data_IF_362405185108
#
_entry.id   IF_362405185108
#
_cell.length_a   1.000
_cell.length_b   1.000
_cell.length_c   1.000
_cell.angle_alpha   90.00
_cell.angle_beta   90.00
_cell.angle_gamma   90.00
#
_symmetry.space_group_name_H-M   'P 1'
#
loop_
_entity.id
_entity.type
_entity.pdbx_description
1 polymer ?
#
# COMPACT_ATOMS: atom_id res chain seq x y z
N UNK A 1 3.60 11.45 3.44
CA UNK A 1 4.30 11.67 1.78
C UNK A 1 2.62 12.25 1.37
N UNK A 2 2.20 11.62 0.73
CA UNK A 2 1.20 11.80 -0.42
C UNK A 2 0.03 12.65 0.34
N UNK A 3 -0.50 12.53 1.21
CA UNK A 3 -1.70 13.46 1.89
C UNK A 3 -0.59 14.88 1.52
N UNK A 4 0.18 14.87 2.27
CA UNK A 4 0.85 16.47 2.12
C UNK A 4 1.05 16.67 1.13
N UNK A 5 1.97 16.10 0.14
CA UNK A 5 2.44 16.75 -1.26
C UNK A 5 0.52 16.88 -2.25
N UNK A 6 -0.20 16.55 -1.61
CA UNK A 6 -1.51 16.42 -2.09
C UNK A 6 -2.30 17.83 -1.87
N UNK A 7 -2.17 18.36 -0.76
CA UNK A 7 -2.09 19.63 0.30
C UNK A 7 -1.40 20.53 -0.27
N UNK A 8 -0.06 19.78 0.17
CA UNK A 8 0.58 21.65 -0.32
C UNK A 8 0.64 21.80 -1.85
N UNK A 9 0.18 20.37 -2.87
CA UNK A 9 -0.15 21.25 -4.38
C UNK A 9 -1.26 22.07 -4.15
N UNK A 10 -2.40 22.77 -2.97
CA UNK A 10 -3.04 23.26 -3.06
C UNK A 10 -2.87 24.33 -2.32
N UNK A 11 -1.79 24.74 -1.91
CA UNK A 11 -1.35 25.89 -1.39
C UNK A 11 -1.04 25.59 0.10
N UNK A 12 -1.45 24.54 0.82
CA UNK A 12 -1.39 24.21 2.01
C UNK A 12 0.29 24.31 2.63
N UNK A 13 0.63 25.06 4.24
CA UNK A 13 1.91 24.60 4.59
C UNK A 13 1.77 23.48 5.42
N UNK A 14 2.40 22.43 5.26
CA UNK A 14 2.33 21.20 5.93
C UNK A 14 3.16 20.87 6.50
N UNK A 15 3.42 20.39 7.81
CA UNK A 15 4.48 20.01 9.04
C UNK A 15 3.89 18.77 8.58
N UNK A 16 4.88 17.70 8.22
CA UNK A 16 5.28 16.48 7.96
C UNK A 16 5.83 15.98 9.09
N UNK A 17 5.78 15.29 10.12
CA UNK A 17 6.44 14.84 11.45
C UNK A 17 6.82 13.27 10.79
N UNK A 18 7.62 12.50 11.37
CA UNK A 18 8.55 11.06 11.09
C UNK A 18 9.17 11.41 12.14
N UNK A 19 8.45 9.42 13.04
CA UNK A 19 8.91 9.09 13.79
C UNK A 19 10.75 8.81 13.86
N UNK A 20 11.09 8.06 12.59
CA UNK A 20 12.58 7.67 12.40
C UNK A 20 13.33 8.94 11.73
N UNK A 21 14.32 8.91 11.67
CA UNK A 21 15.50 10.03 11.03
C UNK A 21 15.49 9.89 9.59
N UNK A 22 14.43 9.03 9.11
CA UNK A 22 14.51 9.22 7.86
C UNK A 22 13.18 8.62 7.26
N UNK A 23 12.79 8.97 6.45
CA UNK A 23 11.20 8.70 5.49
C UNK A 23 11.02 7.45 5.27
N UNK A 24 10.08 6.46 5.08
CA UNK A 24 10.07 5.67 4.70
C UNK A 24 10.64 4.12 5.31
N UNK A 25 11.01 4.40 6.38
CA UNK A 25 11.37 3.04 7.50
C UNK A 25 10.81 2.12 7.62
N UNK A 26 9.24 2.18 7.36
CA UNK A 26 8.63 0.95 7.68
C UNK A 26 8.01 0.05 7.04
N UNK A 27 7.00 -0.31 6.32
CA UNK A 27 6.32 -0.55 4.91
C UNK A 27 6.80 -0.47 3.89
N UNK A 28 7.08 1.10 3.42
CA UNK A 28 7.62 1.88 2.19
C UNK A 28 9.36 1.63 2.39
N UNK A 29 9.78 0.82 2.74
CA UNK A 29 11.25 0.60 3.40
C UNK A 29 11.70 -0.17 1.89
N UNK A 30 10.95 -1.06 1.18
CA UNK A 30 11.30 -1.84 0.70
C UNK A 30 12.06 -1.67 -0.49
N UNK A 31 13.49 -2.39 -1.14
CA UNK A 31 14.10 -1.96 -2.00
C UNK A 31 13.52 -1.95 -3.02
N UNK A 32 12.72 -2.64 -3.73
CA UNK A 32 11.77 -2.90 -4.69
C UNK A 32 10.29 -3.34 -4.38
N UNK A 33 9.32 -2.59 -4.59
CA UNK A 33 7.75 -2.40 -4.72
C UNK A 33 7.23 -2.98 -5.47
N UNK A 34 6.55 -4.06 -6.02
CA UNK A 34 5.95 -4.21 -7.18
C UNK A 34 4.87 -3.57 -7.21
N UNK A 35 4.06 -2.62 -8.82
CA UNK A 35 2.90 -2.55 -9.09
C UNK A 35 1.97 -3.49 -9.19
N UNK A 36 1.50 -4.10 -8.39
CA UNK A 36 0.96 -5.45 -8.43
C UNK A 36 -0.78 -5.17 -8.97
N UNK A 37 -1.50 -5.03 -10.24
CA UNK A 37 -2.88 -4.60 -9.80
C UNK A 37 -3.54 -6.10 -9.49
N UNK A 38 -4.47 -5.93 -8.49
CA UNK A 38 -4.72 -7.11 -7.81
C UNK A 38 -6.59 -6.90 -8.58
N UNK A 39 -6.96 -7.23 -9.32
CA UNK A 39 -8.58 -6.71 -10.01
C UNK A 39 -9.55 -8.18 -9.99
N UNK A 40 -10.43 -8.09 -10.28
CA UNK A 40 -11.65 -8.61 -10.34
C UNK A 40 -12.13 -8.24 -11.70
N UNK A 41 -12.65 -9.33 -12.07
CA UNK A 41 -13.80 -8.81 -13.80
C UNK A 41 -15.43 -8.88 -13.55
N UNK A 42 -15.29 -8.17 -11.83
CA UNK A 42 -16.97 -7.86 -11.36
C UNK A 42 -16.69 -5.46 -11.33
N UNK A 43 -15.74 -5.17 -11.56
CA UNK A 43 -15.97 -3.53 -11.15
C UNK A 43 -16.02 -3.67 -9.65
N UNK A 44 -15.51 -4.21 -8.95
CA UNK A 44 -15.33 -3.72 -7.26
C UNK A 44 -14.96 -2.60 -7.04
N UNK A 45 -15.45 -1.85 -6.27
CA UNK A 45 -14.73 -0.72 -5.61
C UNK A 45 -13.06 -0.91 -5.36
N UNK A 46 -12.91 -2.11 -4.63
CA UNK A 46 -11.27 -2.44 -4.42
C UNK A 46 -10.50 -2.39 -6.29
N UNK A 47 -10.69 -2.65 -7.29
CA UNK A 47 -10.83 -3.13 -8.74
C UNK A 47 -10.45 -1.63 -9.12
N UNK A 48 -11.59 -0.57 -8.95
CA UNK A 48 -11.80 0.56 -9.42
C UNK A 48 -10.68 2.07 -8.94
N UNK A 49 -10.74 1.43 -7.53
CA UNK A 49 -9.27 2.27 -6.69
C UNK A 49 -8.15 1.97 -7.30
N UNK A 50 -7.31 0.45 -7.54
CA UNK A 50 -6.39 -0.06 -8.09
C UNK A 50 -6.27 0.57 -9.51
N UNK A 51 -6.92 0.56 -10.45
CA UNK A 51 -7.25 0.80 -11.77
C UNK A 51 -6.74 2.40 -11.62
N UNK A 52 -7.59 3.36 -11.04
CA UNK A 52 -7.69 4.76 -10.70
C UNK A 52 -6.47 5.32 -10.22
N UNK A 53 -6.03 4.49 -9.22
CA UNK A 53 -4.55 5.05 -8.53
C UNK A 53 -3.11 3.94 -8.89
N UNK A 54 -3.05 2.97 -9.86
CA UNK A 54 -2.10 3.07 -11.31
C UNK A 54 -2.05 3.70 -11.61
N UNK A 55 -3.09 4.82 -12.60
CA UNK A 55 -2.73 5.42 -13.35
C UNK A 55 -2.25 6.70 -12.77
N UNK A 56 -2.63 7.36 -11.85
CA UNK A 56 -2.35 8.55 -10.88
C UNK A 56 -0.88 8.14 -10.54
N UNK A 57 -0.56 6.91 -9.88
CA UNK A 57 1.16 6.40 -9.31
C UNK A 57 1.84 6.73 -10.45
N UNK A 58 1.62 6.43 -11.60
CA UNK A 58 2.55 6.07 -12.88
C UNK A 58 2.40 7.72 -13.13
N UNK A 59 2.00 8.67 -13.26
CA UNK A 59 2.11 9.93 -14.01
C UNK A 59 3.07 10.30 -12.51
N UNK A 60 3.06 10.23 -11.61
CA UNK A 60 4.26 10.26 -10.13
C UNK A 60 5.26 9.78 -10.80
N UNK A 61 5.29 8.59 -11.21
CA UNK A 61 7.18 8.42 -11.25
C UNK A 61 7.26 8.86 -13.10
N UNK A 62 7.12 9.25 -13.20
CA UNK A 62 7.78 10.01 -14.56
C UNK A 62 8.58 11.21 -13.83
N UNK A 63 8.25 11.30 -12.53
CA UNK A 63 9.03 12.43 -12.28
C UNK A 63 10.42 11.89 -11.30
N UNK A 64 10.82 10.47 -11.56
CA UNK A 64 11.47 9.85 -11.27
C UNK A 64 12.64 9.25 -11.70
N UNK A 65 13.69 8.99 -12.02
CA UNK A 65 14.84 8.43 -12.77
C UNK A 65 14.33 6.69 -13.05
N UNK A 66 13.81 6.64 -14.22
CA UNK A 66 13.59 5.42 -14.76
C UNK A 66 14.87 4.33 -14.61
N UNK A 67 14.88 2.90 -14.38
CA UNK A 67 15.58 1.97 -14.37
C UNK A 67 16.22 1.98 -12.93
N UNK A 68 16.23 3.10 -11.88
CA UNK A 68 16.70 3.57 -10.85
C UNK A 68 16.03 3.17 -9.60
N UNK A 69 15.31 4.66 -9.92
CA UNK A 69 13.77 4.57 -8.45
C UNK A 69 12.89 4.13 -9.23
N UNK A 70 11.97 3.62 -10.10
CA UNK A 70 11.14 2.69 -10.60
C UNK A 70 11.76 2.20 -12.23
N UNK A 71 10.98 1.33 -12.93
CA UNK A 71 11.16 0.63 -14.37
C UNK A 71 9.51 0.06 -14.18
N UNK A 72 9.22 0.46 -15.50
CA UNK A 72 7.97 -0.19 -16.15
C UNK A 72 8.29 -1.66 -17.20
N UNK A 73 9.10 -1.91 -16.29
CA UNK A 73 9.52 -3.65 -17.08
C UNK A 73 8.63 -4.28 -17.01
N UNK A 74 7.44 -4.46 -16.78
CA UNK A 74 5.96 -5.65 -16.76
C UNK A 74 6.07 -6.20 -16.00
N UNK A 75 4.78 -6.21 -15.36
CA UNK A 75 4.46 -7.74 -14.28
C UNK A 75 3.87 -8.80 -14.88
N UNK A 76 4.37 -9.93 -14.67
CA UNK A 76 4.24 -11.04 -14.85
C UNK A 76 3.23 -12.05 -13.86
N UNK A 77 2.21 -12.44 -13.69
CA UNK A 77 1.20 -13.08 -12.99
C UNK A 77 1.32 -14.40 -13.29
N UNK A 78 1.79 -15.57 -12.49
CA UNK A 78 2.07 -16.89 -13.07
C UNK A 78 0.25 -17.71 -12.85
N UNK A 79 0.12 -18.25 -13.91
CA UNK A 79 -1.07 -19.37 -13.86
C UNK A 79 -0.77 -20.31 -13.19
N UNK A 80 0.09 -20.31 -11.91
CA UNK A 80 0.08 -21.38 -10.94
C UNK A 80 -0.57 -22.80 -10.44
N UNK A 81 -1.86 -22.55 -10.67
CA UNK A 81 -2.84 -23.68 -10.76
C UNK A 81 -3.81 -23.29 -11.15
N UNK A 82 -5.11 -23.98 -11.62
CA UNK A 82 -6.07 -24.28 -12.58
C UNK A 82 -7.00 -23.17 -12.05
N UNK A 83 -7.05 -22.90 -10.96
CA UNK A 83 -7.58 -21.80 -9.75
C UNK A 83 -7.71 -20.09 -10.49
N UNK A 84 -6.32 -20.26 -10.59
CA UNK A 84 -5.81 -18.94 -11.16
C UNK A 84 -5.59 -18.81 -12.67
N UNK A 85 -5.62 -19.70 -13.32
CA UNK A 85 -5.75 -19.91 -14.61
C UNK A 85 -7.13 -19.00 -15.39
N UNK A 86 -8.15 -20.20 -14.53
CA UNK A 86 -9.49 -19.44 -14.75
C UNK A 86 -9.52 -18.27 -14.46
N UNK A 87 -8.87 -17.72 -13.46
CA UNK A 87 -9.37 -16.10 -13.04
C UNK A 87 -8.57 -15.17 -14.03
N UNK A 88 -6.98 -15.78 -14.39
CA UNK A 88 -6.67 -14.64 -15.57
C UNK A 88 -7.06 -14.98 -16.82
N UNK A 89 -7.75 -16.20 -17.28
CA UNK A 89 -8.56 -16.26 -18.28
C UNK A 89 -9.93 -15.06 -18.44
N UNK A 90 -10.77 -14.83 -17.22
CA UNK A 90 -11.42 -13.99 -17.34
C UNK A 90 -11.02 -12.49 -17.11
N UNK A 91 -9.86 -12.38 -16.53
CA UNK A 91 -9.63 -10.88 -16.37
C UNK A 91 -9.08 -10.41 -17.88
N UNK A 92 -8.34 -11.61 -18.49
CA UNK A 92 -8.26 -10.88 -20.01
C UNK A 92 -9.31 -10.86 -21.17
N UNK A 93 -10.55 -11.38 -20.88
CA UNK A 93 -11.58 -10.88 -21.74
C UNK A 93 -12.14 -9.97 -20.80
N UNK A 94 -12.02 -9.65 -20.01
CA UNK A 94 -12.71 -8.18 -19.17
C UNK A 94 -12.00 -6.79 -19.34
N UNK A 95 -10.96 -7.02 -19.60
CA UNK A 95 -10.04 -5.85 -19.85
C UNK A 95 -8.95 -5.53 -21.32
N UNK A 96 -8.95 -4.56 -21.73
CA UNK A 96 -7.78 -3.76 -22.89
C UNK A 96 -6.77 -4.77 -22.58
N UNK A 97 -6.09 -5.10 -23.76
CA UNK A 97 -4.99 -6.14 -24.02
C UNK A 97 -3.75 -5.14 -23.79
N UNK A 98 -3.74 -3.68 -23.89
CA UNK A 98 -2.65 -2.81 -23.21
C UNK A 98 -2.83 -2.88 -21.96
N UNK A 99 -3.78 -3.14 -21.15
CA UNK A 99 -3.77 -3.30 -19.93
C UNK A 99 -2.97 -4.37 -19.22
N UNK A 100 -3.81 -5.24 -19.90
CA UNK A 100 -3.32 -6.64 -20.03
C UNK A 100 -3.37 -7.64 -20.51
N UNK A 101 -2.82 -8.89 -20.68
CA UNK A 101 -3.15 -9.81 -21.81
C UNK A 101 -2.30 -11.20 -20.88
N UNK A 102 -3.45 -12.45 -22.11
CA UNK A 102 -2.63 -13.55 -21.56
C UNK A 102 -1.28 -13.78 -22.62
N UNK A 103 -0.70 -14.91 -21.99
CA UNK A 103 0.99 -15.11 -22.50
C UNK A 103 0.98 -16.86 -21.97
N UNK A 104 1.57 -16.96 -23.13
CA UNK A 104 1.42 -19.05 -23.04
C UNK A 104 2.95 -18.82 -22.29
N UNK A 105 3.31 -20.05 -22.05
CA UNK A 105 4.59 -20.59 -21.24
C UNK A 105 5.90 -20.07 -22.31
N UNK A 106 5.84 -20.26 -23.44
CA UNK A 106 6.84 -20.01 -24.69
C UNK A 106 7.20 -18.24 -24.73
N UNK A 107 6.03 -17.59 -24.53
CA UNK A 107 5.77 -16.06 -24.57
C UNK A 107 6.24 -15.27 -23.27
N UNK A 108 5.88 -16.24 -22.74
CA UNK A 108 6.27 -15.78 -20.87
C UNK A 108 7.64 -16.17 -20.47
N UNK A 109 8.43 -16.91 -21.09
CA UNK A 109 9.75 -17.41 -20.70
C UNK A 109 10.73 -16.23 -21.95
N UNK A 110 10.38 -16.00 -23.11
CA UNK A 110 10.92 -15.03 -24.41
C UNK A 110 11.09 -13.91 -23.67
N UNK A 111 9.48 -13.17 -22.61
CA UNK A 111 9.16 -12.13 -21.91
C UNK A 111 10.37 -11.61 -20.88
N UNK A 112 9.98 -13.11 -19.91
CA UNK A 112 11.04 -13.06 -18.66
C UNK A 112 12.14 -13.06 -18.78
N UNK A 113 13.21 -13.61 -20.03
CA UNK A 113 14.50 -14.00 -20.30
C UNK A 113 15.07 -14.84 -19.54
N UNK A 114 14.21 -15.93 -18.31
CA UNK A 114 14.55 -17.26 -17.63
C UNK A 114 13.05 -18.22 -17.89
N UNK A 115 13.47 -19.53 -17.91
CA UNK A 115 12.46 -20.68 -17.47
C UNK A 115 11.39 -20.62 -16.45
N UNK A 116 10.64 -20.20 -17.16
CA UNK A 116 9.38 -20.79 -16.03
C UNK A 116 8.80 -21.94 -16.19
N UNK A 117 7.92 -22.45 -14.73
CA UNK A 117 6.72 -23.53 -15.06
C UNK A 117 5.29 -23.22 -15.91
N UNK A 118 4.93 -22.05 -16.45
CA UNK A 118 3.80 -21.60 -16.80
C UNK A 118 3.67 -20.58 -17.52
N UNK A 119 2.79 -20.31 -18.26
CA UNK A 119 2.18 -18.88 -18.68
C UNK A 119 1.81 -18.35 -17.49
N UNK A 120 0.74 -17.20 -17.87
CA UNK A 120 0.26 -16.11 -17.37
C UNK A 120 0.14 -14.79 -17.50
N UNK A 121 -0.72 -14.08 -16.87
CA UNK A 121 -1.32 -12.65 -17.24
C UNK A 121 -0.03 -11.62 -17.19
N UNK A 122 0.23 -11.07 -17.95
CA UNK A 122 0.76 -9.61 -18.32
C UNK A 122 0.64 -8.59 -18.39
N UNK A 123 1.09 -7.26 -17.44
CA UNK A 123 0.46 -6.48 -17.22
C UNK A 123 1.67 -5.26 -17.46
N UNK A 124 1.58 -4.78 -19.00
CA UNK A 124 3.21 -4.19 -19.56
C UNK A 124 3.71 -2.94 -19.22
N UNK A 125 2.72 -1.88 -18.28
CA UNK A 125 2.52 -0.59 -17.88
C UNK A 125 3.23 -0.95 -16.24
N UNK A 126 3.20 -2.02 -15.69
CA UNK A 126 3.15 -2.28 -14.48
C UNK A 126 4.69 -2.27 -14.70
N UNK A 127 5.36 -2.55 -13.47
CA UNK A 127 7.02 -2.84 -12.95
C UNK A 127 7.07 -2.77 -11.52
N UNK A 128 8.25 -2.68 -11.15
CA UNK A 128 8.95 -2.33 -9.73
C UNK A 128 9.29 -0.65 -9.29
N UNK A 129 9.14 -0.21 -8.09
CA UNK A 129 9.25 1.34 -7.76
C UNK A 129 10.15 0.98 -6.56
N UNK A 130 11.21 1.58 -6.10
CA UNK A 130 11.71 1.73 -5.01
C UNK A 130 10.85 3.02 -4.03
N UNK A 131 9.96 2.40 -3.12
CA UNK A 131 9.11 3.16 -2.56
C UNK A 131 9.86 4.28 -1.52
N UNK A 132 11.36 4.75 -0.86
CA UNK A 132 11.94 5.13 -0.64
C UNK A 132 11.96 6.71 -1.27
N UNK A 133 12.40 6.56 -2.33
CA UNK A 133 12.35 7.54 -3.76
C UNK A 133 10.65 8.19 -3.75
N UNK A 134 10.22 7.27 -3.93
CA UNK A 134 8.65 7.94 -4.44
C UNK A 134 8.51 8.79 -2.78
N UNK A 135 8.83 8.70 -1.86
CA UNK A 135 8.26 9.00 -0.30
C UNK A 135 8.79 10.47 -0.48
N UNK A 136 10.29 10.26 -0.64
CA UNK A 136 11.20 11.92 -0.82
C UNK A 136 10.40 12.26 -1.68
N UNK A 137 10.23 12.00 -3.25
CA UNK A 137 9.90 12.90 -3.55
C UNK A 137 8.58 13.94 -4.23
N UNK A 138 7.88 13.12 -2.93
CA UNK A 138 6.35 13.67 -2.64
C UNK A 138 6.67 14.84 -1.36
N UNK A 139 7.11 14.31 -0.34
CA UNK A 139 7.87 15.28 0.84
C UNK A 139 8.61 16.79 0.25
N UNK A 140 9.55 16.51 -1.11
CA UNK A 140 10.00 17.48 -1.39
C UNK A 140 9.20 18.69 -1.90
N UNK A 141 7.96 18.66 -2.12
CA UNK A 141 6.93 19.03 -2.78
C UNK A 141 6.75 20.66 -1.77
N UNK A 142 6.80 21.92 -2.82
CA UNK A 142 7.36 23.19 -1.66
C UNK A 142 5.73 23.35 -1.24
N UNK A 143 6.05 23.94 0.54
CA UNK A 143 5.07 24.11 1.26
C UNK A 143 5.17 22.80 2.42
N UNK A 144 6.08 22.16 2.11
CA UNK A 144 6.09 20.99 3.68
C UNK A 144 7.47 21.11 4.20
N UNK A 145 7.67 20.86 5.43
CA UNK A 145 8.47 21.41 6.57
C UNK A 145 8.55 19.59 7.10
N UNK A 146 9.41 18.86 6.62
CA UNK A 146 9.64 17.89 7.78
C UNK A 146 10.59 17.90 8.86
N UNK A 147 9.59 17.05 9.88
CA UNK A 147 10.61 17.18 10.88
C UNK A 147 10.48 15.72 11.15
N UNK A 148 11.98 15.09 11.21
CA UNK A 148 12.07 13.68 11.12
C UNK A 148 12.76 13.39 12.68
N UNK A 149 12.82 11.58 13.31
CA UNK A 149 13.30 11.82 14.45
C UNK A 149 12.71 12.07 15.44
N UNK A 150 10.82 11.92 15.53
CA UNK A 150 10.52 12.99 16.55
C UNK A 150 8.72 11.66 16.33
N UNK A 151 8.59 11.12 17.52
CA UNK A 151 7.46 10.13 17.66
C UNK A 151 6.87 11.32 18.35
N UNK A 152 5.25 11.75 18.28
CA UNK A 152 4.19 12.38 18.87
C UNK A 152 3.23 12.03 19.47
N UNK A 153 2.47 12.87 20.18
CA UNK A 153 1.03 12.30 20.80
C UNK A 153 0.59 13.26 20.37
N UNK A 154 -0.99 13.54 20.21
CA UNK A 154 -2.03 14.98 19.46
C UNK A 154 -2.81 14.68 20.68
N UNK A 155 -3.12 16.20 20.53
CA UNK A 155 -3.56 16.83 21.43
C UNK A 155 -4.67 18.19 21.02
N UNK A 156 -5.82 18.22 21.32
CA UNK A 156 -6.63 19.37 20.84
C UNK A 156 -6.81 20.04 21.82
N UNK A 157 -6.03 21.45 21.88
CA UNK A 157 -6.43 22.50 21.99
C UNK A 157 -7.29 23.55 21.44
N UNK A 158 -8.31 24.09 21.79
CA UNK A 158 -8.86 25.17 21.44
C UNK A 158 -9.54 24.82 19.90
N UNK A 159 -9.84 25.47 19.15
CA UNK A 159 -9.57 25.02 17.74
C UNK A 159 -8.76 24.26 16.90
N UNK A 160 -7.72 24.01 17.95
CA UNK A 160 -6.05 23.53 16.89
C UNK A 160 -5.75 22.11 17.37
N UNK A 161 -5.43 21.67 16.87
CA UNK A 161 -4.34 20.03 16.80
C UNK A 161 -3.20 20.21 17.16
N UNK A 162 -2.54 20.25 17.76
CA UNK A 162 -1.30 20.13 18.57
C UNK A 162 -0.58 18.45 18.52
N UNK A 163 0.83 18.75 17.90
CA UNK A 163 1.49 17.80 17.74
C UNK A 163 2.55 17.94 19.39
N UNK A 164 2.41 16.70 20.14
CA UNK A 164 3.65 17.09 21.33
C UNK A 164 4.70 15.52 20.79
N UNK A 165 5.76 16.22 21.23
CA UNK A 165 7.17 14.85 21.50
C UNK A 165 7.31 15.49 23.12
N UNK A 166 7.05 14.24 24.00
CA UNK A 166 7.24 14.69 24.87
C UNK A 166 6.54 15.82 25.42
N UNK A 167 7.24 17.00 25.93
CA UNK A 167 6.52 18.32 26.72
C UNK A 167 6.53 19.54 25.57
N UNK A 168 7.13 19.10 24.43
CA UNK A 168 7.40 20.24 23.52
C UNK A 168 6.63 20.14 22.24
N UNK A 169 5.78 21.28 22.05
CA UNK A 169 4.72 21.32 21.12
C UNK A 169 5.53 21.77 19.36
N UNK A 170 5.37 20.57 18.88
CA UNK A 170 6.28 20.40 17.65
C UNK A 170 5.78 21.35 16.02
N UNK A 171 4.30 21.04 16.50
CA UNK A 171 3.47 21.92 15.33
C UNK A 171 1.99 21.63 15.67
N UNK A 172 1.70 22.88 15.88
CA UNK A 172 -0.03 23.73 16.00
C UNK A 172 -0.88 23.71 14.44
N UNK A 173 -2.17 23.41 14.23
CA UNK A 173 -2.67 23.33 13.43
C UNK A 173 -4.48 23.25 13.20
N UNK A 174 -4.99 23.95 12.52
CA UNK A 174 -6.12 23.65 12.63
C UNK A 174 -6.64 21.76 12.05
N UNK A 175 -5.73 21.70 11.52
CA UNK A 175 -6.04 20.16 10.60
C UNK A 175 -4.60 19.15 11.03
N UNK A 176 -5.14 18.05 11.41
CA UNK A 176 -4.33 16.90 11.74
C UNK A 176 -4.69 15.91 10.37
N UNK A 177 -3.53 15.04 10.07
CA UNK A 177 -3.77 13.96 9.77
C UNK A 177 -3.06 12.84 10.05
N UNK A 178 -3.81 11.16 10.46
CA UNK A 178 -3.54 10.72 10.84
C UNK A 178 -2.72 9.51 9.66
N UNK A 179 -1.46 9.15 9.29
CA UNK A 179 -1.29 8.57 8.44
C UNK A 179 0.24 7.41 8.77
N UNK A 180 0.08 7.07 10.52
CA UNK A 180 0.86 6.37 11.03
C UNK A 180 0.90 4.50 10.34
N UNK A 181 0.02 4.53 9.67
CA UNK A 181 -0.22 2.67 9.55
C UNK A 181 -0.88 2.39 10.73
N UNK A 182 -1.08 1.52 10.83
CA UNK A 182 -1.39 0.31 12.50
C UNK A 182 -1.51 1.51 13.75
N UNK A 183 -0.28 1.67 13.23
CA UNK A 183 -0.14 2.90 15.18
C UNK A 183 -0.72 4.34 15.18
N UNK A 184 -1.43 4.42 13.97
CA UNK A 184 -2.99 5.35 13.95
C UNK A 184 -3.96 4.98 15.79
N UNK A 185 -3.87 3.68 15.74
CA UNK A 185 -4.48 3.45 16.92
C UNK A 185 -4.30 3.51 18.58
N UNK A 186 -2.96 4.02 18.01
CA UNK A 186 -2.23 4.89 19.91
C UNK A 186 -2.63 6.07 19.68
N UNK A 187 -3.84 6.87 18.69
CA UNK A 187 -4.44 7.96 18.65
C UNK A 187 -5.96 7.88 19.35
N UNK A 188 -5.89 8.27 20.49
CA UNK A 188 -7.43 8.15 20.90
C UNK A 188 -8.68 7.74 20.06
N UNK A 189 -9.04 9.00 19.44
CA UNK A 189 -9.83 9.00 18.15
C UNK A 189 -10.27 7.68 16.97
N UNK A 190 -8.92 7.31 17.33
CA UNK A 190 -8.69 6.33 16.21
C UNK A 190 -8.19 4.98 16.76
N UNK A 191 -8.18 4.68 18.29
CA UNK A 191 -7.97 3.13 18.55
C UNK A 191 -8.96 2.24 18.35
N UNK A 192 -9.93 2.44 18.05
CA UNK A 192 -11.08 1.25 17.60
C UNK A 192 -11.11 0.95 16.40
N UNK A 193 -10.39 1.57 15.19
CA UNK A 193 -10.43 0.99 13.97
C UNK A 193 -9.69 -0.18 13.92
N UNK A 194 -10.63 -0.90 12.96
CA UNK A 194 -10.67 -2.72 12.15
C UNK A 194 -8.60 -2.65 11.80
N UNK A 195 -8.11 -2.36 11.95
CA UNK A 195 -6.82 -2.12 11.48
C UNK A 195 -5.67 -3.30 12.12
N UNK A 196 -4.94 -4.16 10.97
CA UNK A 196 -4.47 -5.42 11.29
C UNK A 196 -3.00 -5.35 10.86
N UNK A 197 -1.62 -5.62 11.63
CA UNK A 197 -0.42 -5.53 10.99
C UNK A 197 -0.79 -6.83 10.81
N UNK A 198 0.41 -6.81 9.67
CA UNK A 198 1.01 -8.09 9.30
C UNK A 198 2.36 -7.66 8.85
N UNK A 199 3.08 -8.11 9.11
CA UNK A 199 4.58 -8.80 8.95
C UNK A 199 4.80 -9.67 8.02
N UNK A 200 5.92 -9.14 7.30
CA UNK A 200 6.57 -9.13 5.51
C UNK A 200 7.76 -9.14 5.68
N UNK A 201 8.19 -10.13 5.62
CA UNK A 201 10.16 -9.83 5.29
C UNK A 201 10.12 -10.96 3.74
N UNK A 202 11.14 -9.39 3.04
CA UNK A 202 11.75 -9.83 1.74
C UNK A 202 13.09 -10.03 1.98
N UNK A 203 13.56 -10.60 0.86
CA UNK A 203 15.27 -11.32 0.94
C UNK A 203 16.02 -10.67 -0.09
N UNK A 204 17.19 -10.09 0.27
CA UNK A 204 17.95 -9.49 -0.90
C UNK A 204 19.19 -10.70 -1.57
N UNK A 205 18.96 -10.89 -2.77
CA UNK A 205 20.25 -11.76 -3.07
C UNK A 205 21.13 -10.88 -4.44
N UNK A 206 22.50 -11.05 -4.36
CA UNK A 206 23.04 -10.49 -4.86
C UNK A 206 23.19 -11.06 -6.76
N UNK A 207 22.90 -10.06 -7.63
CA UNK A 207 22.85 -10.41 -9.26
C UNK A 207 24.07 -11.30 -9.82
N UNK A 208 23.29 -12.25 -10.24
CA UNK A 208 24.90 -12.71 -10.86
C UNK A 208 24.71 -12.06 -12.59
N UNK A 209 25.83 -12.28 -13.34
CA UNK A 209 25.51 -12.46 -15.04
C UNK A 209 24.84 -13.04 -15.63
N UNK A 210 24.38 -14.20 -15.04
CA UNK A 210 23.08 -14.94 -15.79
C UNK A 210 21.95 -14.63 -15.24
N UNK A 211 21.66 -14.25 -13.27
CA UNK A 211 20.45 -13.85 -13.23
C UNK A 211 19.93 -12.49 -14.28
N UNK A 212 20.92 -11.39 -14.33
CA UNK A 212 20.84 -10.16 -14.73
C UNK A 212 19.64 -10.40 -16.36
N UNK A 213 19.71 -12.06 -16.51
CA UNK A 213 18.67 -11.89 -17.78
C UNK A 213 16.88 -11.68 -17.42
N UNK A 214 16.99 -11.75 -16.59
CA UNK A 214 15.83 -11.53 -15.75
C UNK A 214 15.29 -10.14 -15.81
N UNK A 215 14.11 -9.89 -16.85
CA UNK A 215 13.37 -8.70 -17.52
C UNK A 215 12.18 -7.93 -16.95
N UNK A 216 11.34 -8.65 -16.58
CA UNK A 216 10.32 -8.31 -15.83
C UNK A 216 10.36 -8.82 -14.83
N UNK A 217 9.36 -8.33 -13.75
CA UNK A 217 9.02 -9.04 -12.11
C UNK A 217 7.88 -10.14 -12.46
N UNK A 218 8.31 -10.93 -12.21
CA UNK A 218 7.48 -12.26 -11.82
C UNK A 218 7.01 -12.65 -10.58
N UNK A 219 5.90 -13.16 -10.64
CA UNK A 219 4.83 -12.98 -9.32
C UNK A 219 4.05 -14.16 -9.34
N UNK A 220 4.20 -15.21 -7.97
CA UNK A 220 3.13 -16.14 -8.15
C UNK A 220 2.24 -16.12 -6.98
N UNK A 221 2.79 -17.09 -6.06
CA UNK A 221 2.48 -16.23 -4.57
C UNK A 221 3.21 -15.83 -3.73
N UNK A 222 4.88 -15.65 -4.46
CA UNK A 222 5.06 -14.78 -3.90
C UNK A 222 5.59 -13.90 -5.36
N UNK A 223 6.87 -12.54 -5.37
CA UNK A 223 7.39 -11.90 -6.37
C UNK A 223 9.27 -12.41 -6.31
N UNK A 224 9.51 -12.00 -7.37
CA UNK A 224 10.85 -11.63 -7.91
C UNK A 224 10.98 -10.47 -8.67
N UNK A 225 11.89 -9.63 -8.25
CA UNK A 225 11.82 -8.68 -9.48
C UNK A 225 13.01 -8.45 -10.35
N UNK A 226 13.76 -8.19 -11.44
CA UNK A 226 14.92 -7.57 -12.16
C UNK A 226 15.80 -6.75 -10.94
N UNK A 227 17.04 -7.02 -11.19
CA UNK A 227 18.18 -6.52 -10.14
C UNK A 227 18.31 -5.04 -10.03
N UNK A 228 17.69 -4.10 -9.41
CA UNK A 228 18.22 -3.04 -8.96
C UNK A 228 19.52 -2.98 -8.59
N UNK A 229 20.27 -1.81 -9.46
CA UNK A 229 21.63 -2.17 -9.00
C UNK A 229 22.18 -3.69 -9.40
N UNK A 230 23.10 -3.76 -8.30
CA UNK A 230 23.76 -5.50 -7.81
C UNK A 230 22.87 -6.20 -6.74
N UNK A 231 21.98 -6.17 -6.69
CA UNK A 231 20.52 -7.07 -5.99
C UNK A 231 19.41 -7.64 -6.97
N UNK A 232 18.68 -8.54 -6.87
CA UNK A 232 17.44 -9.08 -6.40
C UNK A 232 16.55 -8.88 -5.43
N UNK A 233 15.00 -8.55 -5.46
CA UNK A 233 14.46 -8.58 -4.36
C UNK A 233 13.52 -9.25 -4.52
N UNK A 234 13.36 -10.29 -3.45
CA UNK A 234 12.26 -11.66 -3.73
C UNK A 234 11.43 -11.35 -2.28
N UNK A 235 10.60 -11.89 -2.15
CA UNK A 235 9.49 -12.05 -1.49
C UNK A 235 8.38 -12.06 -1.45
N UNK A 236 7.25 -12.19 -0.61
CA UNK A 236 7.23 -11.86 0.68
C UNK A 236 6.45 -12.95 1.83
N UNK A 237 7.21 -12.94 2.90
CA UNK A 237 6.45 -14.01 3.83
C UNK A 237 5.45 -13.14 4.18
N UNK A 238 4.60 -13.62 4.76
CA UNK A 238 3.37 -13.54 5.73
C UNK A 238 2.68 -13.85 7.11
N UNK A 239 3.57 -12.94 7.81
CA UNK A 239 3.22 -13.57 9.21
C UNK A 239 2.03 -12.76 10.14
N UNK A 240 1.36 -13.04 10.76
CA UNK A 240 0.11 -12.42 11.51
C UNK A 240 0.27 -12.90 13.05
N UNK A 241 1.42 -12.92 13.21
CA UNK A 241 1.52 -13.53 14.74
C UNK A 241 2.75 -12.55 15.41
N UNK A 242 3.70 -12.94 14.78
CA UNK A 242 5.14 -12.38 15.09
C UNK A 242 4.89 -10.58 15.19
N UNK A 243 5.64 -9.82 16.25
CA UNK A 243 5.89 -8.07 16.48
C UNK A 243 7.21 -7.82 16.29
N UNK A 244 8.13 -8.94 16.12
CA UNK A 244 9.97 -8.63 15.80
C UNK A 244 9.92 -8.06 14.57
N UNK A 245 10.79 -7.41 13.92
CA UNK A 245 10.95 -6.90 12.78
C UNK A 245 12.74 -7.22 12.68
N UNK A 246 13.08 -8.02 13.51
CA UNK A 246 14.52 -8.75 12.88
C UNK A 246 14.31 -9.63 11.65
N UNK A 247 14.85 -9.93 10.60
CA UNK A 247 14.96 -10.96 9.88
C UNK A 247 15.46 -12.19 10.02
N UNK A 248 14.46 -13.36 10.11
CA UNK A 248 14.70 -14.37 10.18
C UNK A 248 15.26 -15.42 9.03
N UNK A 249 16.23 -16.61 9.54
CA UNK A 249 16.51 -17.55 8.19
C UNK A 249 15.32 -19.03 8.24
N UNK A 250 14.04 -18.67 8.66
CA UNK A 250 12.91 -19.51 8.38
C UNK A 250 12.57 -18.75 7.24
N UNK A 251 11.99 -17.41 7.15
CA UNK A 251 11.42 -16.61 6.01
C UNK A 251 12.50 -16.56 4.78
N UNK A 252 13.67 -16.19 4.79
CA UNK A 252 14.50 -16.39 4.23
C UNK A 252 14.47 -17.87 3.62
N UNK A 253 14.75 -18.89 4.03
CA UNK A 253 14.25 -20.10 3.68
C UNK A 253 13.00 -20.25 2.69
N UNK A 254 11.88 -19.84 3.13
CA UNK A 254 10.76 -19.63 2.64
C UNK A 254 10.43 -18.82 1.47
N UNK A 255 11.56 -17.48 1.60
CA UNK A 255 11.18 -16.89 0.47
C UNK A 255 12.32 -17.29 -0.82
N UNK A 256 13.12 -18.33 -0.37
CA UNK A 256 14.03 -19.04 -1.73
C UNK A 256 13.24 -20.23 -2.36
N UNK A 257 12.28 -20.86 -1.73
CA UNK A 257 11.25 -22.16 -1.82
C UNK A 257 10.23 -21.47 -2.60
N UNK A 258 10.13 -19.95 -2.02
CA UNK A 258 8.95 -19.33 -3.35
C UNK A 258 9.33 -18.83 -4.36
N UNK A 259 10.92 -18.63 -4.25
CA UNK A 259 11.66 -18.67 -5.94
C UNK A 259 11.76 -19.69 -6.60
N UNK A 260 11.92 -20.60 -6.01
CA UNK A 260 11.73 -22.25 -6.70
C UNK A 260 10.59 -22.60 -7.43
N UNK A 261 9.22 -22.07 -7.05
CA UNK A 261 8.37 -22.29 -7.16
C UNK A 261 8.29 -21.22 -8.64
N UNK A 262 8.27 -20.29 -8.43
CA UNK A 262 8.74 -18.94 -9.74
C UNK A 262 9.28 -19.55 -10.67
N UNK A 263 10.55 -19.82 -10.20
CA UNK A 263 11.30 -20.34 -11.94
C UNK A 263 12.68 -20.88 -10.81
N UNK A 264 12.93 -21.97 -11.14
CA UNK A 264 14.01 -23.00 -11.04
C UNK A 264 15.25 -22.55 -11.58
N UNK A 265 15.04 -21.96 -12.80
CA UNK A 265 16.42 -22.02 -13.54
C UNK A 265 17.03 -20.69 -13.19
N UNK A 266 15.92 -19.76 -12.69
CA UNK A 266 16.23 -18.33 -11.56
C UNK A 266 17.24 -18.60 -10.34
N UNK A 267 16.57 -19.36 -9.58
CA UNK A 267 17.12 -20.05 -8.59
C UNK A 267 18.60 -20.46 -8.83
N UNK A 268 18.82 -21.45 -10.14
CA UNK A 268 20.18 -21.66 -10.41
C UNK A 268 21.37 -20.58 -10.58
N UNK A 269 20.45 -19.99 -11.46
CA UNK A 269 20.87 -18.87 -12.02
C UNK A 269 21.94 -17.99 -10.97
N UNK A 270 21.20 -17.61 -9.73
CA UNK A 270 21.44 -16.95 -8.31
C UNK A 270 22.66 -17.60 -7.57
N UNK A 271 22.79 -19.03 -8.11
CA UNK A 271 23.26 -19.80 -7.03
C UNK A 271 22.88 -20.28 -5.60
N UNK A 272 21.66 -19.54 -5.61
CA UNK A 272 20.94 -19.45 -4.42
C UNK A 272 21.06 -20.29 -3.26
N UNK A 273 20.71 -21.86 -4.04
CA UNK A 273 21.05 -23.22 -3.34
C UNK A 273 22.31 -23.45 -2.06
N UNK A 274 23.33 -22.65 -2.66
CA UNK A 274 24.39 -22.53 -2.05
C UNK A 274 25.20 -21.86 -1.35
N UNK A 275 24.01 -20.29 -1.16
CA UNK A 275 24.30 -19.78 -0.30
C UNK A 275 23.78 -19.67 0.86
N UNK A 276 24.70 -19.77 1.87
CA UNK A 276 24.55 -19.68 3.74
C UNK A 276 23.31 -18.30 3.81
N UNK A 277 22.37 -18.93 4.46
CA UNK A 277 21.11 -18.22 4.57
C UNK A 277 21.30 -17.15 5.74
N UNK A 278 22.42 -17.13 6.53
CA UNK A 278 23.06 -16.13 7.47
C UNK A 278 23.73 -15.31 6.77
N UNK A 279 24.18 -15.33 5.35
CA UNK A 279 24.84 -14.21 4.42
C UNK A 279 23.75 -13.86 3.64
N UNK A 280 22.49 -13.82 3.72
CA UNK A 280 21.27 -13.48 3.08
C UNK A 280 21.08 -11.94 4.00
N UNK A 281 20.77 -11.01 2.80
CA UNK A 281 20.25 -9.78 3.67
C UNK A 281 18.85 -9.35 3.74
N UNK A 282 18.01 -8.85 4.10
CA UNK A 282 17.06 -8.97 3.99
C UNK A 282 16.28 -7.67 4.93
N UNK A 283 14.83 -7.43 4.89
CA UNK A 283 14.13 -6.85 5.67
C UNK A 283 12.83 -7.24 6.32
N UNK A 284 12.14 -6.82 7.07
CA UNK A 284 11.02 -7.25 7.91
C UNK A 284 10.14 -5.76 7.80
N UNK A 285 9.01 -5.77 7.72
CA UNK A 285 7.92 -4.37 7.69
C UNK A 285 6.20 -4.99 8.26
N UNK A 286 5.79 -3.99 8.94
CA UNK A 286 4.24 -4.63 9.03
C UNK A 286 3.62 -3.82 7.64
N UNK A 287 3.07 -4.49 7.00
CA UNK A 287 1.51 -3.79 6.22
C UNK A 287 0.37 -3.41 7.43
N UNK A 288 0.00 -2.61 7.05
CA UNK A 288 -1.41 -1.92 8.00
C UNK A 288 -2.40 -2.65 6.69
N UNK A 289 -3.49 -3.44 7.00
CA UNK A 289 -4.74 -3.77 6.45
C UNK A 289 -5.86 -3.49 7.07
N UNK A 290 -7.14 -3.33 6.68
CA UNK A 290 -8.55 -3.11 6.67
C UNK A 290 -9.24 -4.61 6.66
N UNK A 291 -10.30 -5.01 7.09
CA UNK A 291 -10.60 -6.15 7.26
C UNK A 291 -10.93 -6.07 5.49
N UNK A 292 -11.50 -5.45 4.69
CA UNK A 292 -12.27 -5.48 3.42
C UNK A 292 -10.69 -4.92 2.03
N UNK A 293 -9.81 -4.81 3.04
CA UNK A 293 -8.28 -4.28 2.11
C UNK A 293 -8.88 -3.20 1.05
N UNK A 294 -9.72 -2.08 1.75
CA UNK A 294 -9.54 -0.95 1.28
C UNK A 294 -8.61 -0.25 2.69
N UNK A 295 -8.52 0.96 1.71
CA UNK A 295 -7.73 1.83 2.51
C UNK A 295 -8.50 2.60 3.83
N UNK A 296 -8.28 3.58 4.49
CA UNK A 296 -9.66 4.19 5.22
C UNK A 296 -8.83 5.41 5.17
N UNK A 297 -9.28 6.51 4.32
CA UNK A 297 -9.19 7.80 3.69
C UNK A 297 -10.57 9.10 4.28
N UNK A 298 -10.70 9.91 5.08
CA UNK A 298 -11.38 10.70 5.21
C UNK A 298 -11.42 11.16 7.00
N UNK A 299 -12.02 12.23 6.78
CA UNK A 299 -12.81 12.55 8.32
C UNK A 299 -12.82 11.47 9.35
N UNK A 300 -12.86 11.93 10.71
CA UNK A 300 -13.23 10.67 11.66
C UNK A 300 -14.43 11.42 12.60
N UNK A 301 -15.74 10.83 13.11
CA UNK A 301 -16.29 11.38 13.41
C UNK A 301 -16.23 10.37 15.21
N UNK A 302 -16.74 11.43 15.88
CA UNK A 302 -16.83 11.03 17.34
C UNK A 302 -17.53 9.77 17.81
N UNK A 303 -17.03 8.58 18.11
CA UNK A 303 -17.54 7.10 18.32
C UNK A 303 -18.94 7.58 18.66
N UNK A 304 -19.26 8.08 20.18
CA UNK A 304 -20.41 7.93 20.81
C UNK A 304 -21.39 8.50 20.68
N UNK A 305 -20.97 9.60 20.27
CA UNK A 305 -22.05 10.52 19.61
C UNK A 305 -22.04 10.17 18.22
N UNK A 306 -21.58 9.58 17.19
CA UNK A 306 -22.26 8.31 16.11
C UNK A 306 -22.87 7.41 16.30
N UNK A 307 -22.72 7.01 17.40
CA UNK A 307 -23.73 5.78 17.76
C UNK A 307 -25.21 5.94 18.12
N UNK A 308 -25.10 7.23 19.04
CA UNK A 308 -26.59 7.89 18.93
C UNK A 308 -26.84 8.54 17.92
N UNK A 309 -26.20 9.02 17.39
CA UNK A 309 -27.31 10.15 16.07
C UNK A 309 -27.40 9.31 15.43
N UNK A 310 -26.89 7.57 15.12
CA UNK A 310 -27.02 7.09 13.95
C UNK A 310 -28.02 5.88 14.48
N UNK A 311 -27.99 5.66 15.97
CA UNK A 311 -28.85 4.37 16.66
C UNK A 311 -29.37 3.81 16.05
N UNK A 312 -30.84 4.49 15.01
CA UNK A 312 -31.87 4.23 14.28
C UNK A 312 -31.28 3.06 13.42
N UNK A 313 -30.42 2.72 12.81
CA UNK A 313 -29.51 1.94 11.76
C UNK A 313 -29.73 0.64 12.68
N UNK A 314 -28.96 0.50 13.65
CA UNK A 314 -28.98 -0.95 14.31
C UNK A 314 -30.61 -1.44 14.73
N UNK A 315 -32.03 -0.95 14.05
CA UNK A 315 -33.43 -1.20 14.08
C UNK A 315 -34.12 -1.34 12.68
N UNK A 316 -33.30 -0.49 11.77
CA UNK A 316 -33.73 -0.72 10.82
C UNK A 316 -32.66 -0.02 9.18
N UNK A 317 -31.64 -0.73 9.11
CA UNK A 317 -30.62 -0.54 7.74
C UNK A 317 -31.27 0.59 6.85
N UNK A 318 -32.53 0.62 6.33
CA UNK A 318 -32.87 1.17 5.26
C UNK A 318 -33.12 2.85 6.06
N UNK A 319 -33.02 3.01 7.01
CA UNK A 319 -33.52 4.47 7.11
C UNK A 319 -32.45 5.66 7.25
N UNK A 320 -32.59 6.73 6.58
CA UNK A 320 -31.53 7.61 6.81
C UNK A 320 -31.61 8.65 8.07
N UNK A 321 -30.67 8.82 8.57
CA UNK A 321 -30.32 9.27 9.76
C UNK A 321 -30.54 10.92 9.25
N UNK A 322 -31.53 12.04 9.87
CA UNK A 322 -31.46 12.91 9.37
C UNK A 322 -30.63 14.25 10.29
N UNK A 323 -29.79 13.55 11.16
CA UNK A 323 -28.88 14.21 11.93
C UNK A 323 -27.43 14.34 11.14
N UNK A 324 -26.40 15.66 11.01
CA UNK A 324 -25.44 15.66 10.47
C UNK A 324 -24.44 14.29 11.67
N UNK A 325 -22.97 13.91 10.83
CA UNK A 325 -22.43 13.18 11.11
C UNK A 325 -21.79 14.02 12.39
N UNK A 326 -21.50 13.64 13.49
CA UNK A 326 -20.91 14.32 14.63
C UNK A 326 -19.08 14.11 14.41
N UNK A 327 -18.69 14.87 13.48
CA UNK A 327 -17.40 14.51 12.96
C UNK A 327 -16.31 15.41 14.34
N UNK A 328 -15.15 14.51 14.29
CA UNK A 328 -14.12 14.68 15.24
C UNK A 328 -13.65 16.43 14.30
N UNK A 329 -13.52 17.55 14.16
CA UNK A 329 -13.33 18.43 14.04
C UNK A 329 -11.62 18.60 13.52
N UNK A 330 -11.28 18.77 12.06
CA UNK A 330 -10.11 19.32 11.78
C UNK A 330 -9.47 17.08 11.75
N UNK A 331 -9.87 16.45 12.34
CA UNK A 331 -9.04 15.64 12.33
C UNK A 331 -9.03 14.29 11.34
N UNK A 332 -8.34 14.13 10.18
CA UNK A 332 -8.47 13.63 9.30
C UNK A 332 -7.78 11.94 9.24
N UNK A 333 -7.83 10.61 8.50
CA UNK A 333 -6.94 9.89 8.55
C UNK A 333 -6.56 9.56 6.75
N UNK A 334 -5.19 9.04 6.36
CA UNK A 334 -5.24 7.76 5.26
C UNK A 334 -4.14 6.90 5.55
N UNK A 335 -4.79 5.81 6.02
CA UNK A 335 -4.36 4.51 6.68
C UNK A 335 -4.57 2.98 5.89
N UNK A 336 -4.70 2.13 5.87
CA UNK A 336 -4.57 0.68 6.05
C UNK A 336 -4.23 0.43 4.39
N UNK A 337 -3.67 0.75 3.60
CA UNK A 337 -3.04 0.34 2.51
C UNK A 337 -2.65 -1.19 2.15
N UNK A 338 -2.58 -1.81 3.38
CA UNK A 338 -2.01 -3.48 3.41
C UNK A 338 -0.49 -3.56 2.43
N UNK A 339 -0.49 -4.12 1.36
CA UNK A 339 0.62 -4.47 0.32
C UNK A 339 0.33 -3.60 -0.75
N UNK A 340 -0.84 -2.77 -1.16
CA UNK A 340 -0.82 -1.53 -1.93
C UNK A 340 -0.59 -0.43 -2.28
N UNK A 341 0.20 -0.28 -1.26
CA UNK A 341 0.27 1.11 -0.95
C UNK A 341 0.79 1.97 -1.69
N UNK A 342 1.67 1.49 -2.98
CA UNK A 342 2.21 2.74 -3.81
C UNK A 342 1.17 2.50 -5.07
N UNK A 343 0.31 1.96 -5.24
CA UNK A 343 -0.78 2.10 -6.11
C UNK A 343 -2.06 2.99 -5.13
N UNK A 344 -2.45 2.48 -3.92
CA UNK A 344 -3.43 3.26 -3.19
C UNK A 344 -3.02 4.54 -2.54
N UNK A 345 -2.01 4.70 -1.94
CA UNK A 345 -1.57 5.72 -1.02
C UNK A 345 -1.83 7.15 -1.72
N UNK A 346 -0.78 7.82 -3.21
CA UNK A 346 -0.49 8.65 -3.54
C UNK A 346 -2.09 9.01 -4.07
N UNK A 347 -3.25 8.58 -4.68
CA UNK A 347 -4.41 8.72 -5.49
C UNK A 347 -5.04 9.01 -3.76
N UNK A 348 -4.99 8.08 -2.53
CA UNK A 348 -5.95 8.53 -1.25
C UNK A 348 -5.50 9.77 -1.06
N UNK A 349 -3.92 10.44 -1.05
CA UNK A 349 -3.28 11.66 -0.62
C UNK A 349 -4.82 12.99 -1.88
N UNK A 350 -4.68 12.68 -2.86
CA UNK A 350 -5.91 13.29 -3.35
C UNK A 350 -6.95 13.15 -2.99
N UNK A 351 -7.17 12.38 -2.87
CA UNK A 351 -8.79 11.86 -2.01
C UNK A 351 -9.49 12.51 -0.72
N UNK A 352 -8.22 12.57 -0.06
CA UNK A 352 -8.19 13.02 0.88
C UNK A 352 -7.99 14.75 0.96
N UNK A 353 -7.43 14.96 0.35
CA UNK A 353 -7.09 16.41 -0.06
C UNK A 353 -8.68 17.41 -0.82
N UNK A 354 -9.20 16.83 -1.50
CA UNK A 354 -10.47 17.05 -2.10
C UNK A 354 -11.44 16.94 -1.46
N UNK A 355 -11.56 16.20 -0.34
CA UNK A 355 -12.46 16.24 1.31
C UNK A 355 -12.22 17.46 1.92
N UNK A 356 -10.94 17.79 2.14
CA UNK A 356 -10.63 18.47 2.61
C UNK A 356 -11.11 20.16 2.34
N UNK A 357 -10.76 20.30 0.81
CA UNK A 357 -10.96 21.33 0.18
C UNK A 357 -12.19 21.64 0.13
N UNK A 358 -12.89 20.81 -0.40
CA UNK A 358 -14.79 21.01 -1.05
C UNK A 358 -14.36 20.88 -2.72
N UNK A 359 -13.06 19.84 -2.66
CA UNK A 359 -12.95 19.93 -4.52
C UNK A 359 -14.31 18.67 -4.90
N UNK A 360 -14.41 18.86 -6.20
CA UNK A 360 -14.91 17.50 -6.90
C UNK A 360 -13.75 16.13 -6.33
N UNK A 361 -14.39 15.00 -6.14
CA UNK A 361 -13.75 13.68 -5.98
C UNK A 361 -12.88 13.29 -7.03
N UNK A 362 -11.79 12.66 -6.49
CA UNK A 362 -10.74 12.21 -7.69
C UNK A 362 -11.12 11.19 -8.42
N UNK A 363 -12.26 10.11 -7.81
CA UNK A 363 -13.05 8.76 -8.06
C UNK A 363 -14.39 9.51 -7.70
N UNK A 364 -15.12 7.79 -8.15
CA UNK A 364 -16.68 7.90 -8.39
C UNK A 364 -17.12 7.87 -7.29
N UNK A 365 -17.98 8.51 -6.51
CA UNK A 365 -18.58 8.53 -5.09
C UNK A 365 -18.41 7.44 -4.45
N UNK A 366 -18.98 6.05 -5.10
CA UNK A 366 -18.80 4.76 -4.43
C UNK A 366 -17.92 4.30 -4.06
N UNK A 367 -16.44 4.32 -4.86
CA UNK A 367 -15.43 3.99 -4.21
C UNK A 367 -14.76 5.21 -3.54
N UNK A 368 -15.29 6.24 -3.60
CA UNK A 368 -14.88 7.14 -2.21
C UNK A 368 -15.23 6.84 -0.57
N UNK A 369 -16.83 6.57 -0.95
CA UNK A 369 -17.49 6.09 0.47
C UNK A 369 -16.85 4.55 0.60
N UNK A 370 -16.69 3.92 -0.22
CA UNK A 370 -16.26 2.62 0.17
C UNK A 370 -14.44 2.74 1.02
N UNK A 371 -13.96 3.61 0.46
CA UNK A 371 -12.57 4.21 1.31
C UNK A 371 -13.20 4.67 2.61
N UNK A 372 -14.01 5.37 3.26
CA UNK A 372 -14.40 6.15 4.08
C UNK A 372 -14.19 5.35 5.55
N UNK A 373 -13.28 5.76 6.77
CA UNK A 373 -13.20 5.22 7.70
C UNK A 373 -14.42 4.93 8.24
N UNK A 374 -15.88 5.51 8.37
CA UNK A 374 -16.89 5.36 8.95
C UNK A 374 -18.09 4.42 8.40
N UNK A 375 -17.36 3.52 7.40
CA UNK A 375 -18.17 2.03 6.89
C UNK A 375 -18.18 1.09 7.78
N UNK A 376 -17.27 1.14 8.56
CA UNK A 376 -17.01 0.11 9.88
C UNK A 376 -17.67 0.16 10.84
N UNK A 377 -18.18 2.00 11.08
CA UNK A 377 -18.71 2.29 12.66
C UNK A 377 -20.32 1.79 12.04
N UNK A 378 -21.36 2.23 10.85
CA UNK A 378 -22.05 2.07 9.91
C UNK A 378 -22.46 0.20 9.98
N UNK A 379 -21.43 -0.17 9.59
CA UNK A 379 -21.42 -1.68 9.15
C UNK A 379 -21.60 -1.95 11.30
N UNK A 380 -21.28 -1.80 12.09
CA UNK A 380 -21.13 -2.39 13.19
C UNK A 380 -22.48 -2.35 14.06
N UNK A 381 -23.27 -0.88 13.66
CA UNK A 381 -24.47 -0.75 14.16
C UNK A 381 -25.57 -0.73 13.41
N UNK A 382 -25.33 -1.33 11.78
CA UNK A 382 -26.64 -2.21 11.31
C UNK A 382 -26.35 -4.15 11.72
N UNK A 383 -24.93 -4.17 12.15
CA UNK A 383 -24.57 -5.51 12.39
C UNK A 383 -25.37 -5.92 14.57
N UNK A 384 -25.91 -4.77 14.91
CA UNK A 384 -25.75 -4.62 15.84
C UNK A 384 -24.72 -5.11 17.12
N UNK A 385 -23.47 -5.00 16.67
CA UNK A 385 -22.30 -4.92 16.99
C UNK A 385 -21.90 -4.02 17.97
N UNK A 386 -22.01 -3.68 19.00
CA UNK A 386 -21.92 -2.50 19.98
C UNK A 386 -20.59 -3.04 20.23
N UNK A 387 -19.40 -2.25 20.30
CA UNK A 387 -17.82 -2.45 20.79
C UNK A 387 -17.73 -2.49 21.80
#
# INVERSE_FOLDING_TARGET
CASAASLAARGWQVTLIERHPDLAREASGNPQGVLYLKLSAHGTPLSRLVLSGFGHTRRLLERLRRGHDWDACGVLQLAFDAKEAQRQAQLAAAFPADLLHGLDREQAERLAGVALPAGGLFYPEAGWVHPPALCQALAATPGITLLSGRAVRLRREGDDWCAYAGDECLARAPLAILATAADIRDFPPAAELPLKRIRGQVTRLPATPQSRALRTVVCAEGYVAPPRGDEHTLGASFDFKSEDLAPTLAEHQGNLELLREISPDLLQRLGADDLPLERLEGRAAFRCTSPDYLPLVGPLAERAAFDEAYAVLARDARQVPERACPWLPGLYLNSGHGSRGLISAPLSGELLAAWICGEPLPLPRAVAEACHPNRFLLRDLVRGQRG
#
